data_IF_070898686528
#
_entry.id   IF_070898686528
#
_cell.length_a   1.000
_cell.length_b   1.000
_cell.length_c   1.000
_cell.angle_alpha   90.00
_cell.angle_beta   90.00
_cell.angle_gamma   90.00
#
_symmetry.space_group_name_H-M   'P 1'
#
loop_
_entity.id
_entity.type
_entity.pdbx_description
1 polymer ?
#
# COMPACT_ATOMS: atom_id res chain seq x y z
N UNK A 1 68.66 -22.98 13.83
CA UNK A 1 67.45 -23.18 15.15
C UNK A 1 65.81 -22.13 14.31
N UNK A 2 65.54 -23.12 13.93
CA UNK A 2 64.22 -23.44 13.43
C UNK A 2 62.99 -22.51 14.24
N UNK A 3 62.28 -21.27 13.33
CA UNK A 3 61.56 -20.34 13.51
C UNK A 3 60.20 -20.55 12.73
N UNK A 4 59.63 -21.23 13.48
CA UNK A 4 58.34 -21.73 12.38
C UNK A 4 57.15 -20.46 12.26
N UNK A 5 57.33 -20.01 11.37
CA UNK A 5 56.02 -18.99 10.53
C UNK A 5 54.76 -19.87 10.80
N UNK A 6 53.89 -19.32 11.96
CA UNK A 6 52.32 -19.85 11.67
C UNK A 6 51.45 -18.63 11.01
N UNK A 7 51.23 -19.18 9.61
CA UNK A 7 50.31 -17.88 8.98
C UNK A 7 48.99 -18.73 9.34
N UNK A 8 48.18 -17.51 10.08
CA UNK A 8 46.28 -17.52 10.55
C UNK A 8 46.04 -17.15 8.90
N UNK A 9 45.66 -18.16 8.51
CA UNK A 9 44.61 -17.95 7.12
C UNK A 9 43.12 -17.71 8.49
N UNK A 10 42.81 -16.39 8.29
CA UNK A 10 41.63 -15.85 8.58
C UNK A 10 40.27 -16.03 7.71
N UNK A 11 39.49 -17.20 7.63
CA UNK A 11 38.47 -17.59 7.15
C UNK A 11 37.56 -16.26 7.38
N UNK A 12 37.42 -15.14 6.70
CA UNK A 12 36.23 -14.13 6.28
C UNK A 12 34.85 -14.91 6.07
N UNK A 13 34.65 -15.78 6.61
CA UNK A 13 32.97 -16.44 6.22
C UNK A 13 32.53 -15.37 6.19
N UNK A 14 32.15 -14.29 4.94
CA UNK A 14 31.08 -13.71 4.66
C UNK A 14 29.72 -14.95 4.58
N UNK A 15 29.02 -14.32 5.45
CA UNK A 15 27.80 -14.90 5.73
C UNK A 15 27.24 -13.72 4.63
N UNK A 16 26.91 -14.25 3.50
CA UNK A 16 25.99 -13.69 2.51
C UNK A 16 24.50 -13.83 3.04
N UNK A 17 23.71 -13.07 4.40
CA UNK A 17 22.85 -13.26 4.75
C UNK A 17 21.91 -12.89 3.35
N UNK A 18 21.08 -13.99 2.62
CA UNK A 18 20.20 -13.60 1.68
C UNK A 18 18.89 -13.69 2.38
N UNK A 19 18.92 -11.84 1.81
CA UNK A 19 18.01 -10.88 2.83
C UNK A 19 16.77 -11.81 2.02
N UNK A 20 16.79 -12.23 1.04
CA UNK A 20 15.75 -12.32 -0.35
C UNK A 20 14.40 -13.14 0.06
N UNK A 21 14.04 -13.79 1.14
CA UNK A 21 12.85 -14.59 1.57
C UNK A 21 12.34 -13.99 2.41
N UNK A 22 12.93 -12.95 3.60
CA UNK A 22 11.58 -12.50 4.57
C UNK A 22 11.35 -10.98 4.15
N UNK A 23 12.51 -10.74 2.84
CA UNK A 23 11.92 -9.24 2.59
C UNK A 23 10.19 -9.40 1.62
N UNK A 24 9.94 -10.56 0.93
CA UNK A 24 9.46 -10.69 -0.17
C UNK A 24 7.98 -11.66 0.68
N UNK A 25 8.27 -11.76 1.73
CA UNK A 25 6.78 -12.33 3.00
C UNK A 25 6.35 -10.88 3.46
N UNK A 26 7.34 -10.03 4.03
CA UNK A 26 6.78 -8.74 4.45
C UNK A 26 5.79 -8.26 3.58
N UNK A 27 6.17 -8.02 2.28
CA UNK A 27 5.59 -7.38 0.98
C UNK A 27 4.09 -7.55 1.05
N UNK A 28 3.91 -8.73 0.91
CA UNK A 28 2.06 -9.90 1.05
C UNK A 28 1.57 -9.35 2.37
N UNK A 29 2.67 -9.44 3.41
CA UNK A 29 1.67 -9.32 4.41
C UNK A 29 1.38 -7.66 4.65
N UNK A 30 2.46 -6.81 4.20
CA UNK A 30 2.26 -5.25 4.35
C UNK A 30 1.20 -4.99 3.04
N UNK A 31 0.87 -5.39 2.04
CA UNK A 31 -0.65 -5.31 1.32
C UNK A 31 -1.88 -6.14 1.75
N UNK A 32 -2.28 -7.05 2.84
CA UNK A 32 -2.33 -7.58 3.21
C UNK A 32 -3.39 -7.12 4.86
N UNK A 33 -2.00 -6.21 5.53
CA UNK A 33 -2.50 -5.17 6.05
C UNK A 33 -3.19 -3.65 5.02
N UNK A 34 -2.62 -3.10 4.67
CA UNK A 34 -3.49 -2.21 3.90
C UNK A 34 -4.66 -2.55 3.62
N UNK A 35 -4.99 -3.85 2.93
CA UNK A 35 -6.43 -4.68 2.89
C UNK A 35 -7.34 -4.33 3.68
N UNK A 36 -6.83 -4.75 4.90
CA UNK A 36 -7.53 -4.70 6.08
C UNK A 36 -7.98 -3.55 6.57
N UNK A 37 -7.03 -2.44 6.66
CA UNK A 37 -7.18 -0.97 7.11
C UNK A 37 -8.29 -0.58 5.99
N UNK A 38 -8.06 -0.50 4.52
CA UNK A 38 -8.88 -0.32 3.89
C UNK A 38 -10.73 -0.89 4.01
N UNK A 39 -10.86 -2.00 4.33
CA UNK A 39 -12.02 -2.84 4.71
C UNK A 39 -12.27 -2.38 6.06
N UNK A 40 -11.77 -2.11 6.96
CA UNK A 40 -11.94 -1.24 8.51
C UNK A 40 -12.60 0.78 8.02
N UNK A 41 -11.91 1.15 7.17
CA UNK A 41 -12.25 2.25 6.50
C UNK A 41 -13.59 2.54 5.88
N UNK A 42 -13.51 1.48 5.20
CA UNK A 42 -15.13 0.90 4.21
C UNK A 42 -16.39 0.69 5.07
N UNK A 43 -16.28 0.14 6.39
CA UNK A 43 -16.75 -0.61 6.97
C UNK A 43 -17.45 0.78 7.89
N UNK A 44 -16.49 1.49 8.60
CA UNK A 44 -16.62 3.05 9.01
C UNK A 44 -17.15 4.23 8.23
N UNK A 45 -16.89 4.22 7.15
CA UNK A 45 -17.75 4.95 6.14
C UNK A 45 -19.39 4.67 6.09
N UNK A 46 -19.49 3.11 6.06
CA UNK A 46 -20.68 3.09 5.28
C UNK A 46 -21.13 3.16 6.94
N UNK A 47 -20.99 2.93 7.94
CA UNK A 47 -21.55 3.13 8.81
C UNK A 47 -21.50 4.43 9.71
N UNK A 48 -20.84 5.72 8.82
CA UNK A 48 -20.85 6.93 9.56
C UNK A 48 -22.26 7.45 9.87
N UNK A 49 -22.78 8.41 11.15
CA UNK A 49 -24.04 8.71 10.68
C UNK A 49 -24.05 10.24 10.36
N UNK A 50 -23.44 10.64 9.87
CA UNK A 50 -23.12 12.26 9.48
C UNK A 50 -23.08 13.06 10.05
N UNK A 51 -22.10 12.70 11.94
CA UNK A 51 -21.86 13.78 12.71
C UNK A 51 -20.47 13.56 12.75
N UNK A 52 -20.27 15.31 13.26
CA UNK A 52 -18.35 15.73 13.26
C UNK A 52 -17.70 14.96 14.08
N UNK A 53 -18.49 14.47 15.41
CA UNK A 53 -17.49 14.05 16.60
C UNK A 53 -17.55 12.59 16.47
N UNK A 54 -18.17 11.59 14.95
CA UNK A 54 -17.88 10.49 14.74
C UNK A 54 -17.54 10.18 13.55
N UNK A 55 -16.85 11.49 12.65
CA UNK A 55 -15.88 11.49 12.04
C UNK A 55 -14.49 11.20 12.42
N UNK A 56 -14.36 11.49 13.76
CA UNK A 56 -12.64 11.72 14.15
C UNK A 56 -12.01 10.59 13.89
N UNK A 57 -12.63 9.00 14.21
CA UNK A 57 -12.06 7.67 13.73
C UNK A 57 -11.81 7.53 12.57
N UNK A 58 -12.64 7.83 11.61
CA UNK A 58 -12.58 7.84 9.99
C UNK A 58 -11.20 8.50 10.10
N UNK A 59 -10.38 9.50 10.39
CA UNK A 59 -9.17 10.52 9.95
C UNK A 59 -8.31 9.95 11.05
N UNK A 60 -8.30 9.00 11.77
CA UNK A 60 -7.86 7.85 12.52
C UNK A 60 -7.28 7.05 11.38
N UNK A 61 -8.11 6.74 10.79
CA UNK A 61 -8.24 5.51 10.15
C UNK A 61 -7.26 5.47 8.78
N UNK A 62 -7.81 7.07 8.42
CA UNK A 62 -6.53 7.14 7.07
C UNK A 62 -5.53 7.59 7.24
N UNK A 63 -5.16 8.46 8.73
CA UNK A 63 -3.44 8.37 9.23
C UNK A 63 -3.03 6.75 8.70
N UNK A 64 -3.47 5.99 9.57
CA UNK A 64 -2.86 4.27 9.93
C UNK A 64 -2.89 4.27 8.77
N UNK A 65 -3.50 4.06 7.43
CA UNK A 65 -3.50 3.76 5.92
C UNK A 65 -2.79 4.41 5.37
N UNK A 66 -2.83 5.60 5.67
CA UNK A 66 -1.15 6.30 5.13
C UNK A 66 0.06 5.78 5.55
N UNK A 67 -0.41 5.59 6.74
CA UNK A 67 1.40 4.97 7.07
C UNK A 67 1.87 3.56 6.98
N UNK A 68 0.92 2.79 6.53
CA UNK A 68 0.47 1.22 6.40
C UNK A 68 1.00 1.63 4.69
N UNK A 69 0.78 1.89 3.84
CA UNK A 69 1.00 2.18 2.35
C UNK A 69 1.93 2.65 2.14
N UNK A 70 2.70 3.90 3.09
CA UNK A 70 4.18 3.92 3.12
C UNK A 70 5.61 2.93 3.61
N UNK A 71 4.84 1.98 4.76
CA UNK A 71 5.61 0.88 5.33
C UNK A 71 5.58 -0.01 4.02
N UNK A 72 4.60 -0.76 3.39
CA UNK A 72 4.64 -1.73 2.55
C UNK A 72 5.19 -0.89 1.12
N UNK A 73 5.34 0.49 0.90
CA UNK A 73 6.02 1.09 -0.51
C UNK A 73 7.38 0.87 0.09
N UNK A 74 8.05 0.94 1.40
CA UNK A 74 9.35 1.36 1.67
C UNK A 74 9.95 -0.45 1.58
N UNK A 75 9.24 -1.17 1.98
CA UNK A 75 9.60 -2.94 2.45
C UNK A 75 9.45 -3.16 0.56
N UNK A 76 8.69 -2.71 -0.07
CA UNK A 76 8.69 -3.16 -1.56
C UNK A 76 9.89 -2.49 -2.14
N UNK A 77 10.58 -1.35 -1.85
CA UNK A 77 11.54 -0.90 -2.04
C UNK A 77 13.02 -1.75 -2.40
N UNK A 78 13.08 -1.76 -1.15
CA UNK A 78 14.50 -2.64 0.07
C UNK A 78 13.84 -3.86 -0.27
N UNK A 79 13.01 -4.64 -0.88
CA UNK A 79 13.12 -5.92 -1.71
C UNK A 79 13.81 -6.17 -2.76
N UNK A 80 14.31 -7.46 -3.14
CA UNK A 80 14.78 -8.16 -4.46
C UNK A 80 14.19 -8.01 -5.40
N UNK A 81 14.16 -8.06 -6.59
CA UNK A 81 12.49 -8.40 -7.77
C UNK A 81 12.35 -9.92 -6.97
N UNK A 82 10.45 -10.13 -7.47
CA UNK A 82 10.05 -10.92 -7.27
C UNK A 82 10.04 -11.93 -8.19
N UNK A 83 10.00 -13.40 -7.64
CA UNK A 83 10.39 -14.16 -8.62
C UNK A 83 8.63 -14.36 -9.21
N UNK A 84 8.45 -15.31 -10.43
CA UNK A 84 7.36 -16.16 -10.81
C UNK A 84 6.02 -15.97 -9.79
N UNK A 85 6.37 -17.07 -8.69
CA UNK A 85 5.18 -17.41 -7.34
C UNK A 85 5.21 -16.10 -6.58
N UNK A 86 5.96 -15.38 -6.22
CA UNK A 86 5.82 -14.47 -5.31
C UNK A 86 5.29 -13.14 -6.45
N UNK A 87 5.33 -12.89 -7.75
CA UNK A 87 4.82 -12.20 -8.48
C UNK A 87 2.89 -12.17 -8.73
N UNK A 88 3.19 -13.48 -8.80
CA UNK A 88 1.38 -14.15 -9.08
C UNK A 88 0.68 -13.99 -7.80
N UNK A 89 1.35 -14.10 -6.25
CA UNK A 89 1.01 -13.69 -5.34
C UNK A 89 0.83 -12.30 -4.66
N UNK A 90 1.43 -11.47 -5.52
CA UNK A 90 1.37 -10.15 -5.36
C UNK A 90 0.54 -9.60 -6.32
N UNK A 91 0.48 -9.70 -7.37
CA UNK A 91 -0.52 -9.49 -8.37
C UNK A 91 -1.85 -9.76 -8.05
N UNK A 92 -2.10 -11.10 -7.21
CA UNK A 92 -3.69 -11.20 -6.63
C UNK A 92 -4.41 -10.30 -5.79
N UNK A 93 -3.12 -10.58 -4.57
CA UNK A 93 -3.71 -9.30 -3.53
C UNK A 93 -3.97 -7.82 -4.15
N UNK A 94 -2.51 -8.08 -4.95
CA UNK A 94 -3.33 -6.09 -5.03
C UNK A 94 -4.78 -5.98 -6.20
N UNK A 95 -4.84 -6.70 -7.09
CA UNK A 95 -6.23 -7.02 -7.46
C UNK A 95 -7.67 -6.67 -6.60
N UNK A 96 -7.32 -7.65 -5.53
CA UNK A 96 -8.58 -7.54 -4.66
C UNK A 96 -8.22 -6.80 -4.03
N UNK A 97 -7.26 -6.07 -3.26
CA UNK A 97 -7.16 -4.66 -3.16
C UNK A 97 -7.36 -3.51 -3.81
N UNK A 98 -7.39 -3.22 -5.02
CA UNK A 98 -7.98 -3.10 -5.33
C UNK A 98 -9.63 -2.77 -6.07
N UNK A 99 -9.84 -3.32 -5.83
CA UNK A 99 -11.25 -3.62 -5.97
C UNK A 99 -11.94 -2.91 -5.08
N UNK A 100 -11.51 -3.35 -3.30
CA UNK A 100 -11.87 -2.78 -2.39
C UNK A 100 -11.91 -1.38 -2.44
N UNK A 101 -10.50 -0.91 -2.67
CA UNK A 101 -10.32 0.42 -2.58
C UNK A 101 -11.40 1.31 -3.72
N UNK A 102 -11.83 0.92 -4.51
CA UNK A 102 -12.55 1.44 -5.82
C UNK A 102 -13.84 1.43 -4.90
N UNK A 103 -14.62 -0.18 -4.38
CA UNK A 103 -15.69 0.57 -3.81
C UNK A 103 -15.47 0.95 -2.58
N UNK A 104 -14.36 1.11 -1.70
CA UNK A 104 -14.85 2.03 -0.42
C UNK A 104 -14.85 3.60 -1.06
N UNK A 105 -14.27 3.84 -2.02
CA UNK A 105 -13.65 5.55 -3.13
C UNK A 105 -15.46 5.99 -3.45
N UNK A 106 -16.17 5.03 -4.17
CA UNK A 106 -17.31 5.18 -4.68
C UNK A 106 -18.51 5.06 -2.97
N UNK A 107 -18.28 4.62 -1.73
CA UNK A 107 -19.02 4.68 -0.92
C UNK A 107 -18.75 6.17 -0.52
N UNK A 108 -17.37 6.74 -0.07
CA UNK A 108 -17.19 7.94 0.08
C UNK A 108 -17.83 8.64 -0.15
N UNK A 109 -17.75 8.59 -2.05
CA UNK A 109 -18.36 9.63 -2.88
C UNK A 109 -19.71 9.86 -2.78
N UNK A 110 -20.46 8.63 -2.20
CA UNK A 110 -22.16 8.75 -1.94
C UNK A 110 -22.30 9.70 -0.46
N UNK A 111 -21.05 9.90 0.49
CA UNK A 111 -21.48 10.64 0.91
C UNK A 111 -20.71 12.22 1.46
N UNK A 112 -20.48 12.25 0.15
CA UNK A 112 -19.88 14.24 -0.32
C UNK A 112 -21.02 15.03 0.25
N UNK A 113 -22.69 14.81 0.41
CA UNK A 113 -23.09 15.74 0.91
C UNK A 113 -22.82 16.20 2.26
N UNK A 114 -23.36 14.85 2.79
CA UNK A 114 -23.24 14.76 4.52
C UNK A 114 -21.80 14.96 4.88
N UNK A 115 -20.93 15.12 4.50
CA UNK A 115 -19.15 15.62 4.53
C UNK A 115 -19.42 16.96 4.57
N UNK A 116 -19.51 17.87 3.18
CA UNK A 116 -20.04 18.97 3.02
C UNK A 116 -21.10 19.19 4.17
N UNK A 117 -21.95 19.16 4.53
CA UNK A 117 -23.06 19.57 6.20
C UNK A 117 -22.24 19.71 7.49
N UNK A 118 -21.14 18.49 7.58
CA UNK A 118 -20.01 18.79 8.43
C UNK A 118 -19.17 19.59 8.81
N UNK A 119 -19.14 20.33 7.43
CA UNK A 119 -17.83 21.31 7.27
C UNK A 119 -16.34 20.71 6.76
N UNK A 120 -16.17 19.39 6.54
CA UNK A 120 -15.02 18.51 6.13
C UNK A 120 -14.35 18.20 4.91
N UNK A 121 -15.46 19.06 4.00
CA UNK A 121 -14.84 18.65 2.57
C UNK A 121 -13.30 18.95 2.51
N UNK A 122 -13.16 19.66 2.24
CA UNK A 122 -11.50 20.02 2.54
C UNK A 122 -10.64 18.87 2.85
N UNK A 123 -11.04 18.56 4.38
CA UNK A 123 -10.33 17.39 4.80
C UNK A 123 -9.75 16.35 3.85
N UNK A 124 -11.26 15.72 3.44
CA UNK A 124 -11.66 14.80 3.17
C UNK A 124 -10.80 15.19 1.57
N UNK A 125 -10.59 15.88 0.68
CA UNK A 125 -10.02 16.23 -0.88
C UNK A 125 -8.86 16.51 -0.32
N UNK A 126 -8.17 16.55 0.89
CA UNK A 126 -6.42 16.58 0.91
C UNK A 126 -5.79 15.20 0.96
N UNK A 127 -6.66 14.38 2.30
CA UNK A 127 -6.61 13.24 2.27
C UNK A 127 -6.75 12.33 1.30
N UNK A 128 -7.69 12.73 0.11
CA UNK A 128 -7.53 12.11 -0.78
C UNK A 128 -6.18 11.97 -1.93
N UNK A 129 -6.04 13.46 -1.99
CA UNK A 129 -4.88 13.53 -2.72
C UNK A 129 -3.64 12.62 -2.53
N UNK A 130 -3.64 12.96 -0.81
CA UNK A 130 -1.95 12.61 -0.10
C UNK A 130 -2.79 10.45 -0.31
N UNK A 131 -3.24 9.68 -0.03
CA UNK A 131 -3.72 8.49 -0.32
C UNK A 131 -4.01 8.11 -2.27
N UNK A 132 -3.80 9.20 -2.83
CA UNK A 132 -3.95 8.83 -4.43
C UNK A 132 -1.92 8.87 -4.53
N UNK A 133 -1.55 9.74 -4.03
CA UNK A 133 -0.01 9.86 -3.96
C UNK A 133 0.88 8.78 -3.63
N UNK A 134 0.11 8.67 -2.13
CA UNK A 134 1.02 6.96 -1.51
C UNK A 134 0.48 5.88 -2.44
N UNK A 135 -0.70 5.91 -3.21
CA UNK A 135 -0.78 4.35 -3.97
C UNK A 135 -0.17 4.46 -5.09
N UNK A 136 -0.05 5.63 -6.21
CA UNK A 136 1.02 5.74 -7.18
C UNK A 136 2.14 5.17 -6.94
N UNK A 137 2.73 5.62 -5.63
CA UNK A 137 4.05 5.12 -5.20
C UNK A 137 4.35 3.86 -5.03
N UNK A 138 2.84 3.36 -4.15
CA UNK A 138 3.36 1.72 -4.13
C UNK A 138 2.86 0.72 -5.38
N UNK A 139 2.48 1.62 -6.20
CA UNK A 139 2.36 0.88 -7.40
C UNK A 139 3.34 1.00 -8.45
N UNK A 140 3.76 1.99 -8.51
CA UNK A 140 5.24 1.70 -8.89
C UNK A 140 6.19 1.23 -8.55
N UNK A 141 6.47 1.77 -7.06
CA UNK A 141 7.46 0.28 -6.51
C UNK A 141 6.98 -1.55 -6.67
N UNK A 142 6.38 -1.65 -6.70
CA UNK A 142 5.56 -2.88 -6.79
C UNK A 142 6.04 -3.19 -8.27
N UNK A 143 5.26 -2.40 -9.34
CA UNK A 143 5.64 -2.87 -10.94
C UNK A 143 7.19 -2.92 -11.44
N UNK A 144 8.18 -1.89 -10.31
CA UNK A 144 9.63 -1.96 -10.86
C UNK A 144 9.83 -3.67 -10.18
N UNK A 145 9.38 -4.26 -9.22
CA UNK A 145 9.85 -5.39 -8.72
C UNK A 145 9.17 -6.65 -9.20
N UNK A 146 7.96 -7.08 -9.83
CA UNK A 146 7.39 -7.86 -10.44
C UNK A 146 7.78 -8.31 -11.62
N UNK A 147 7.55 -9.31 -11.88
CA UNK A 147 7.90 -10.26 -13.30
C UNK A 147 6.95 -9.56 -14.21
N UNK A 148 8.02 -9.22 -15.69
CA UNK A 148 7.28 -8.66 -16.77
C UNK A 148 6.09 -8.83 -17.12
N UNK A 149 5.37 -10.18 -17.38
CA UNK A 149 4.37 -11.41 -17.12
C UNK A 149 3.34 -10.75 -16.72
N UNK A 150 3.10 -9.87 -15.93
CA UNK A 150 2.10 -9.15 -14.44
C UNK A 150 2.01 -7.74 -14.54
N UNK A 151 3.06 -7.16 -15.64
CA UNK A 151 3.44 -5.67 -15.60
C UNK A 151 1.70 -5.16 -16.29
N UNK A 152 0.94 -5.91 -17.42
CA UNK A 152 -0.06 -5.68 -17.79
C UNK A 152 -1.25 -5.62 -17.38
N UNK A 153 -1.09 -6.27 -16.09
CA UNK A 153 -2.34 -6.78 -15.12
C UNK A 153 -2.22 -5.58 -14.18
N UNK A 154 -0.98 -5.04 -13.49
CA UNK A 154 -0.70 -4.04 -12.66
C UNK A 154 -0.90 -2.87 -13.10
N UNK A 155 -0.39 -2.54 -14.76
CA UNK A 155 -1.26 -1.14 -15.20
C UNK A 155 -2.14 -0.66 -15.48
N UNK A 156 -3.28 -1.87 -15.41
CA UNK A 156 -4.59 -1.97 -15.34
C UNK A 156 -5.52 -1.48 -14.15
N UNK A 157 -4.42 -3.01 -13.22
CA UNK A 157 -4.84 -2.48 -11.50
C UNK A 157 -4.69 -0.47 -10.78
N UNK A 158 -3.57 -0.32 -11.77
CA UNK A 158 -3.05 1.35 -11.69
C UNK A 158 -4.38 2.42 -12.37
N UNK A 159 -4.51 2.13 -13.26
CA UNK A 159 -5.89 2.83 -13.68
C UNK A 159 -6.66 2.78 -13.32
N UNK A 160 -7.45 1.47 -12.72
CA UNK A 160 -8.72 1.62 -12.20
C UNK A 160 -8.28 2.32 -11.35
N UNK A 161 -7.72 2.11 -10.25
CA UNK A 161 -7.51 3.28 -9.13
C UNK A 161 -7.17 4.68 -8.90
N UNK A 162 -6.82 4.83 -10.11
CA UNK A 162 -6.14 6.44 -10.56
C UNK A 162 -7.77 6.95 -11.18
N UNK A 163 -8.63 6.15 -11.79
CA UNK A 163 -9.86 6.93 -12.43
C UNK A 163 -10.64 7.02 -10.91
N UNK A 164 -10.96 6.27 -9.87
CA UNK A 164 -11.73 6.10 -8.73
C UNK A 164 -11.41 7.29 -7.76
N UNK A 165 -10.13 7.24 -7.83
CA UNK A 165 -9.72 8.48 -7.14
C UNK A 165 -10.22 9.83 -7.72
N UNK A 166 -10.00 10.27 -9.00
CA UNK A 166 -10.31 11.29 -9.63
C UNK A 166 -11.98 11.34 -9.74
N UNK A 167 -12.49 10.44 -9.29
CA UNK A 167 -13.72 10.71 -9.55
C UNK A 167 -14.35 10.76 -8.03
N UNK A 168 -13.68 10.61 -6.91
CA UNK A 168 -14.06 10.69 -5.10
C UNK A 168 -13.34 12.57 -5.44
N UNK A 169 -12.01 12.54 -5.59
CA UNK A 169 -11.06 13.90 -5.07
C UNK A 169 -12.44 15.12 -5.99
N UNK A 170 -13.28 14.43 -7.48
CA UNK A 170 -13.78 15.77 -7.97
C UNK A 170 -15.00 15.79 -7.17
N UNK A 171 -15.66 14.85 -6.66
CA UNK A 171 -16.83 15.00 -5.90
C UNK A 171 -17.01 16.08 -4.10
N UNK A 172 -15.61 16.25 -3.76
CA UNK A 172 -15.21 16.80 -2.72
C UNK A 172 -14.78 18.07 -2.96
N UNK A 173 -14.34 18.84 -4.72
CA UNK A 173 -13.70 19.83 -5.28
C UNK A 173 -14.55 20.89 -5.14
#
# INVERSE_FOLDING_TARGET
MIGKSLAVAALLSLNLVSAGPIVKRSVLTDLQTVYSEVSTLDTDIKGWNGQLLTALPLLSDVDTLETDIKTATTDTNNSAAFDDADSASIATETESLSTLIVTTLSDLTAEASRVAAVGLTSEVESSLEDLKTLSDDLIAALEAKIESSYLPTATSIAAAIDSAFATAIAAYA
#
